data_IF_355487384380
#
_entry.id   IF_355487384380
#
_cell.length_a   1.000
_cell.length_b   1.000
_cell.length_c   1.000
_cell.angle_alpha   90.00
_cell.angle_beta   90.00
_cell.angle_gamma   90.00
#
_symmetry.space_group_name_H-M   'P 1'
#
loop_
_entity.id
_entity.type
_entity.pdbx_description
1 polymer ?
#
# COMPACT_ATOMS: atom_id res chain seq x y z
N UNK A 1 -23.04 9.01 -74.72
CA UNK A 1 -21.96 8.01 -74.75
C UNK A 1 -21.02 7.95 -73.63
N UNK A 2 -22.01 7.55 -72.41
CA UNK A 2 -20.54 7.29 -71.48
C UNK A 2 -20.64 6.28 -70.65
N UNK A 3 -20.53 5.10 -69.91
CA UNK A 3 -21.28 4.25 -68.95
C UNK A 3 -20.35 4.66 -67.58
N UNK A 4 -20.62 4.98 -66.64
CA UNK A 4 -20.31 5.04 -65.41
C UNK A 4 -19.80 3.59 -64.84
N UNK A 5 -18.77 3.26 -64.12
CA UNK A 5 -18.82 1.61 -63.46
C UNK A 5 -19.45 1.75 -61.87
N UNK A 6 -20.08 0.79 -62.17
CA UNK A 6 -20.70 1.06 -60.78
C UNK A 6 -19.46 0.06 -59.55
N UNK A 7 -19.17 0.82 -58.34
CA UNK A 7 -18.40 0.24 -57.55
C UNK A 7 -19.01 -0.44 -56.70
N UNK A 8 -18.41 -1.65 -55.88
CA UNK A 8 -18.48 -2.59 -54.85
C UNK A 8 -18.82 -2.01 -53.49
N UNK A 9 -20.54 -2.24 -53.38
CA UNK A 9 -21.38 -2.37 -52.20
C UNK A 9 -20.41 -2.82 -51.22
N UNK A 10 -19.85 -2.48 -50.18
CA UNK A 10 -19.40 -2.93 -48.68
C UNK A 10 -20.61 -3.56 -47.99
N UNK A 11 -21.01 -4.94 -48.19
CA UNK A 11 -21.61 -5.42 -47.21
C UNK A 11 -21.24 -5.63 -45.87
N UNK A 12 -21.60 -4.38 -45.32
CA UNK A 12 -21.55 -4.33 -43.93
C UNK A 12 -21.82 -5.53 -43.10
N UNK A 13 -21.32 -6.86 -42.50
CA UNK A 13 -21.90 -7.89 -41.83
C UNK A 13 -22.56 -7.20 -41.06
N UNK A 14 -23.77 -7.40 -40.62
CA UNK A 14 -24.81 -7.71 -39.31
C UNK A 14 -23.76 -8.21 -38.34
N UNK A 15 -23.36 -7.46 -37.39
CA UNK A 15 -22.20 -8.44 -36.39
C UNK A 15 -23.12 -8.82 -35.91
N UNK A 16 -22.63 -10.06 -35.32
CA UNK A 16 -23.57 -11.39 -34.51
C UNK A 16 -23.81 -10.44 -33.16
N UNK A 17 -25.20 -11.24 -32.77
CA UNK A 17 -25.61 -10.56 -31.31
C UNK A 17 -24.80 -10.98 -30.06
N UNK A 18 -24.31 -9.64 -29.81
CA UNK A 18 -23.24 -10.13 -28.38
C UNK A 18 -24.38 -10.82 -27.19
N UNK A 19 -23.98 -11.16 -26.66
CA UNK A 19 -24.41 -12.04 -25.38
C UNK A 19 -24.66 -11.11 -24.19
N UNK A 20 -25.17 -11.56 -23.09
CA UNK A 20 -25.12 -10.44 -21.46
C UNK A 20 -23.78 -10.32 -21.27
N UNK A 21 -22.68 -10.90 -21.67
CA UNK A 21 -21.12 -10.53 -21.61
C UNK A 21 -20.22 -9.44 -22.36
N UNK A 22 -21.21 -9.07 -23.64
CA UNK A 22 -20.98 -8.28 -24.39
C UNK A 22 -19.92 -9.22 -25.17
N UNK A 23 -19.84 -10.26 -25.56
CA UNK A 23 -19.02 -11.13 -26.78
C UNK A 23 -20.11 -12.07 -27.66
N UNK A 24 -19.53 -12.12 -28.41
CA UNK A 24 -20.25 -12.94 -29.34
C UNK A 24 -20.66 -14.60 -29.03
N UNK A 25 -21.76 -15.29 -29.05
CA UNK A 25 -22.28 -16.39 -28.80
C UNK A 25 -21.40 -17.62 -28.72
N UNK A 26 -20.40 -17.66 -29.82
CA UNK A 26 -19.15 -18.64 -30.29
C UNK A 26 -18.14 -18.63 -29.54
N UNK A 27 -17.86 -17.32 -28.50
CA UNK A 27 -16.89 -17.20 -28.10
C UNK A 27 -17.14 -17.42 -26.73
N UNK A 28 -18.26 -17.54 -26.20
CA UNK A 28 -18.68 -18.30 -24.98
C UNK A 28 -18.99 -19.45 -25.11
N UNK A 29 -19.19 -20.01 -25.98
CA UNK A 29 -19.49 -21.53 -26.42
C UNK A 29 -17.97 -22.55 -26.38
N UNK A 30 -16.74 -21.86 -26.58
CA UNK A 30 -15.83 -21.99 -26.78
C UNK A 30 -14.85 -22.45 -25.51
N UNK A 31 -15.24 -21.56 -24.13
CA UNK A 31 -14.86 -21.48 -22.63
C UNK A 31 -15.13 -23.08 -22.63
N UNK A 32 -16.28 -23.41 -22.36
CA UNK A 32 -16.08 -24.88 -21.94
C UNK A 32 -15.36 -25.99 -22.80
N UNK A 33 -15.30 -25.89 -24.16
CA UNK A 33 -14.80 -26.29 -24.78
C UNK A 33 -13.14 -26.57 -24.97
N UNK A 34 -12.71 -25.65 -24.28
CA UNK A 34 -11.44 -25.45 -24.52
C UNK A 34 -10.43 -25.36 -23.47
N UNK A 35 -9.85 -25.88 -22.97
CA UNK A 35 -9.49 -25.98 -21.26
C UNK A 35 -7.87 -25.36 -21.62
N UNK A 36 -7.43 -24.74 -22.37
CA UNK A 36 -6.49 -23.99 -22.26
C UNK A 36 -7.04 -22.72 -22.59
N UNK A 37 -8.17 -21.91 -23.18
CA UNK A 37 -8.37 -20.83 -23.80
C UNK A 37 -9.03 -20.44 -22.58
N UNK A 38 -8.43 -18.58 -21.49
CA UNK A 38 -9.09 -18.13 -20.51
C UNK A 38 -8.98 -16.80 -21.07
N UNK A 39 -10.60 -16.86 -21.10
CA UNK A 39 -11.16 -15.80 -21.21
C UNK A 39 -10.57 -14.09 -20.51
N UNK A 40 -10.68 -13.01 -21.41
CA UNK A 40 -10.50 -11.76 -20.38
C UNK A 40 -10.64 -11.89 -19.39
N UNK A 41 -10.53 -11.66 -17.84
CA UNK A 41 -10.36 -11.01 -16.78
C UNK A 41 -11.78 -10.54 -16.29
N UNK A 42 -12.01 -9.78 -17.36
CA UNK A 42 -13.67 -9.20 -16.82
C UNK A 42 -14.63 -9.95 -17.60
N UNK A 43 -14.95 -10.51 -18.70
CA UNK A 43 -15.22 -11.67 -18.62
C UNK A 43 -15.61 -13.14 -17.65
N UNK A 44 -14.26 -13.05 -17.21
CA UNK A 44 -14.08 -14.30 -16.30
C UNK A 44 -15.16 -13.72 -14.98
N UNK A 45 -15.09 -12.53 -14.57
CA UNK A 45 -15.66 -12.04 -13.79
C UNK A 45 -17.05 -11.64 -13.37
N UNK A 46 -17.78 -11.25 -14.74
CA UNK A 46 -18.79 -11.09 -14.96
C UNK A 46 -19.85 -12.92 -15.28
N UNK A 47 -18.82 -13.97 -15.59
CA UNK A 47 -19.26 -15.24 -15.70
C UNK A 47 -19.71 -15.71 -14.52
N UNK A 48 -18.98 -15.67 -13.18
CA UNK A 48 -18.72 -15.99 -11.79
C UNK A 48 -19.73 -15.82 -11.25
N UNK A 49 -19.76 -13.60 -11.44
CA UNK A 49 -21.34 -12.94 -11.29
C UNK A 49 -22.76 -14.04 -11.02
N UNK A 50 -22.87 -13.59 -12.83
CA UNK A 50 -24.01 -14.69 -13.49
C UNK A 50 -24.23 -16.01 -13.04
N UNK A 51 -23.57 -16.77 -12.56
CA UNK A 51 -23.78 -18.39 -12.52
C UNK A 51 -23.26 -18.50 -10.64
N UNK A 52 -23.24 -17.34 -9.92
CA UNK A 52 -22.90 -16.90 -8.66
C UNK A 52 -22.02 -18.04 -8.00
N UNK A 53 -21.01 -18.51 -8.47
CA UNK A 53 -19.87 -19.45 -8.16
C UNK A 53 -18.26 -18.67 -8.47
N UNK A 54 -17.08 -18.99 -7.67
CA UNK A 54 -16.04 -18.84 -7.54
C UNK A 54 -15.32 -19.18 -8.70
N UNK A 55 -14.41 -17.85 -9.08
CA UNK A 55 -13.61 -18.41 -10.12
C UNK A 55 -12.98 -19.77 -10.49
N UNK A 56 -11.60 -20.35 -9.30
CA UNK A 56 -11.32 -21.18 -9.15
C UNK A 56 -12.25 -22.44 -9.59
N UNK A 57 -13.83 -22.14 -9.58
CA UNK A 57 -14.44 -23.44 -9.73
C UNK A 57 -14.53 -23.55 -11.52
N UNK A 58 -14.36 -22.68 -12.13
CA UNK A 58 -14.69 -22.19 -13.68
C UNK A 58 -13.40 -22.77 -14.41
N UNK A 59 -12.11 -21.91 -13.50
CA UNK A 59 -10.96 -21.42 -14.72
C UNK A 59 -10.10 -21.56 -13.10
N UNK A 60 -9.96 -22.82 -12.58
CA UNK A 60 -8.62 -23.25 -11.72
C UNK A 60 -7.53 -22.10 -12.45
N UNK A 61 -7.19 -22.88 -13.67
CA UNK A 61 -5.54 -22.25 -14.24
C UNK A 61 -5.85 -20.86 -13.86
N UNK A 62 -6.55 -20.20 -14.21
CA UNK A 62 -6.79 -18.46 -14.20
C UNK A 62 -6.26 -18.27 -12.48
N UNK A 63 -6.44 -18.68 -11.48
CA UNK A 63 -6.36 -18.56 -10.51
C UNK A 63 -5.01 -19.21 -9.83
N UNK A 64 -4.26 -20.16 -10.57
CA UNK A 64 -3.23 -20.69 -10.26
C UNK A 64 -2.20 -19.84 -11.26
N UNK A 65 -2.19 -19.27 -11.88
CA UNK A 65 -1.36 -18.63 -12.73
C UNK A 65 -1.15 -16.97 -11.95
N UNK A 66 -2.35 -16.67 -11.43
CA UNK A 66 -2.58 -15.67 -10.75
C UNK A 66 -1.39 -15.74 -9.39
N UNK A 67 -1.60 -16.84 -8.87
CA UNK A 67 -0.70 -17.20 -7.78
C UNK A 67 1.00 -17.37 -8.22
N UNK A 68 0.99 -18.05 -9.37
CA UNK A 68 2.41 -17.82 -9.86
C UNK A 68 3.25 -16.41 -10.06
N UNK A 69 2.06 -15.46 -10.33
CA UNK A 69 2.72 -13.84 -10.24
C UNK A 69 3.49 -13.22 -9.12
N UNK A 70 3.58 -14.49 -7.96
CA UNK A 70 3.81 -13.72 -6.49
C UNK A 70 2.94 -12.50 -6.24
N UNK A 71 2.11 -11.34 -6.79
CA UNK A 71 1.58 -10.51 -6.45
C UNK A 71 0.12 -10.93 -5.33
N UNK A 72 -0.10 -12.16 -5.13
CA UNK A 72 -1.28 -12.24 -3.84
C UNK A 72 -0.64 -12.99 -2.73
N UNK A 73 1.01 -12.91 -3.49
CA UNK A 73 1.79 -13.36 -1.69
C UNK A 73 2.53 -12.53 -0.93
N UNK A 74 2.66 -11.40 -1.79
CA UNK A 74 3.11 -9.76 -0.94
C UNK A 74 2.59 -10.00 0.66
N UNK A 75 1.19 -10.03 0.53
CA UNK A 75 0.53 -10.29 2.02
C UNK A 75 0.42 -11.17 2.91
N UNK A 76 1.73 -10.92 3.58
CA UNK A 76 2.22 -11.83 4.72
C UNK A 76 1.42 -12.08 5.76
N UNK A 77 0.82 -10.87 6.34
CA UNK A 77 -0.25 -10.93 7.59
C UNK A 77 -1.23 -9.55 7.33
N UNK A 78 -2.60 -9.78 7.76
CA UNK A 78 -3.51 -8.92 7.85
C UNK A 78 -3.69 -8.81 9.57
N UNK A 79 -4.06 -7.92 10.10
CA UNK A 79 -4.42 -8.03 11.68
C UNK A 79 -5.51 -6.69 11.30
N UNK A 80 -6.66 -6.89 11.71
CA UNK A 80 -8.33 -6.18 12.21
C UNK A 80 -7.68 -4.62 12.86
N UNK A 81 -6.95 -4.94 13.35
CA UNK A 81 -6.03 -3.53 14.41
C UNK A 81 -4.91 -3.63 14.30
N UNK A 82 -4.15 -2.36 14.42
CA UNK A 82 -2.28 -2.16 14.77
C UNK A 82 -1.77 -2.95 15.85
N UNK A 83 -3.20 -2.53 16.87
CA UNK A 83 -2.87 -3.89 18.37
C UNK A 83 -2.67 -5.08 18.32
N UNK A 84 -3.10 -5.33 17.12
CA UNK A 84 -3.07 -6.74 17.40
C UNK A 84 -1.95 -7.30 16.51
N UNK A 85 -1.10 -6.39 16.09
CA UNK A 85 0.31 -7.30 15.80
C UNK A 85 1.29 -7.30 16.60
N UNK A 86 1.76 -8.25 16.97
CA UNK A 86 2.88 -8.65 18.73
C UNK A 86 3.82 -7.01 17.89
N UNK A 87 4.39 -7.16 19.01
CA UNK A 87 5.65 -5.97 19.53
C UNK A 87 7.03 -6.65 19.02
N UNK A 88 6.96 -7.96 18.96
CA UNK A 88 7.80 -8.87 18.15
C UNK A 88 8.32 -8.71 17.13
N UNK A 89 7.08 -8.68 16.12
CA UNK A 89 7.04 -8.72 15.08
C UNK A 89 7.82 -6.94 14.43
N UNK A 90 7.87 -5.99 14.95
CA UNK A 90 8.26 -5.16 15.14
C UNK A 90 9.64 -4.80 15.34
N UNK A 91 9.89 -5.80 16.06
CA UNK A 91 11.12 -5.79 16.71
C UNK A 91 11.79 -6.72 16.13
N UNK A 92 12.02 -7.49 15.71
CA UNK A 92 12.31 -9.10 14.35
C UNK A 92 12.71 -7.84 13.01
N UNK A 93 11.50 -7.02 12.62
CA UNK A 93 11.44 -6.03 11.69
C UNK A 93 12.44 -5.50 11.29
N UNK A 94 12.93 -4.12 12.80
CA UNK A 94 13.84 -3.10 12.73
C UNK A 94 14.64 -3.96 13.18
N UNK A 95 15.12 -4.91 13.72
CA UNK A 95 16.64 -5.79 13.89
C UNK A 95 16.89 -6.27 12.87
N UNK A 96 16.22 -6.51 11.79
CA UNK A 96 16.43 -7.67 10.48
C UNK A 96 16.87 -6.82 9.10
N UNK A 97 16.16 -5.55 9.39
CA UNK A 97 16.94 -4.58 8.33
C UNK A 97 18.08 -4.02 8.58
N UNK A 98 18.90 -4.17 6.91
CA UNK A 98 19.94 -3.34 6.97
C UNK A 98 20.64 -2.74 6.15
N UNK A 99 19.68 -1.85 5.23
CA UNK A 99 20.00 -1.14 4.17
C UNK A 99 19.08 0.12 4.66
N UNK A 100 17.86 -0.03 5.02
CA UNK A 100 16.84 0.75 4.92
C UNK A 100 15.58 0.55 5.73
N UNK A 101 15.54 1.33 7.06
CA UNK A 101 14.25 1.94 8.14
C UNK A 101 13.43 3.25 7.63
N UNK A 102 12.35 2.96 7.04
CA UNK A 102 11.85 3.85 7.08
C UNK A 102 10.69 4.33 7.70
N UNK A 103 9.84 5.21 8.65
CA UNK A 103 8.91 5.27 9.03
C UNK A 103 8.32 6.98 8.70
N UNK A 104 7.13 6.38 7.82
CA UNK A 104 6.59 7.56 7.26
C UNK A 104 4.88 7.07 8.31
N UNK A 105 5.22 7.25 9.41
CA UNK A 105 3.70 7.73 10.31
C UNK A 105 3.61 9.02 10.83
N UNK A 106 2.32 9.73 10.98
CA UNK A 106 1.86 10.80 11.08
C UNK A 106 2.69 10.93 12.12
N UNK A 107 2.40 10.29 13.73
CA UNK A 107 2.95 10.50 14.72
C UNK A 107 4.33 9.89 15.06
N UNK A 108 4.36 8.52 14.93
CA UNK A 108 5.55 7.60 15.02
C UNK A 108 5.47 7.09 16.58
N UNK A 109 4.69 7.97 17.38
CA UNK A 109 4.56 8.16 18.56
C UNK A 109 4.90 6.36 19.37
N UNK A 110 3.72 5.50 18.85
CA UNK A 110 3.64 4.14 19.21
C UNK A 110 4.72 3.26 19.09
N UNK A 111 5.93 3.38 18.26
CA UNK A 111 6.90 2.62 17.91
C UNK A 111 7.78 2.39 19.47
N UNK A 112 8.02 3.58 20.23
CA UNK A 112 8.36 3.92 20.89
C UNK A 112 7.93 2.78 22.19
N UNK A 113 6.74 3.24 22.72
CA UNK A 113 5.78 2.41 23.47
C UNK A 113 6.12 0.70 23.38
N UNK A 114 5.82 0.40 21.63
CA UNK A 114 6.45 -1.24 21.47
C UNK A 114 7.53 -1.69 21.73
N UNK A 115 8.59 -1.00 21.67
CA UNK A 115 9.87 -1.08 21.26
C UNK A 115 11.00 -0.71 22.56
N UNK A 116 10.90 -0.73 23.81
CA UNK A 116 11.87 -0.35 25.11
C UNK A 116 13.30 0.52 24.66
N UNK A 117 14.08 -0.58 23.89
CA UNK A 117 15.17 -0.21 23.80
C UNK A 117 15.36 0.60 21.56
N UNK A 118 14.38 1.21 21.59
CA UNK A 118 13.86 1.54 20.50
C UNK A 118 15.44 2.84 19.69
N UNK A 119 15.68 3.40 20.44
CA UNK A 119 16.87 4.29 19.93
C UNK A 119 17.86 3.63 20.00
N UNK A 120 18.68 2.71 20.77
CA UNK A 120 19.55 2.30 21.02
C UNK A 120 19.66 1.14 19.65
N UNK A 121 18.84 0.67 19.71
CA UNK A 121 18.39 -0.08 17.99
C UNK A 121 18.66 0.58 16.63
N UNK A 122 18.43 1.63 16.77
CA UNK A 122 18.51 2.69 15.61
C UNK A 122 19.81 3.05 15.60
N UNK A 123 20.42 3.64 16.68
CA UNK A 123 21.95 4.03 16.94
C UNK A 123 22.72 3.12 16.57
N UNK A 124 22.65 1.56 17.08
CA UNK A 124 23.03 0.53 15.81
C UNK A 124 22.93 0.08 14.50
N UNK A 125 22.52 0.45 14.47
CA UNK A 125 21.96 0.69 12.58
C UNK A 125 22.16 1.29 12.26
N UNK A 126 22.53 2.85 12.76
CA UNK A 126 22.73 4.00 11.86
C UNK A 126 24.52 3.52 11.68
N UNK A 127 25.09 3.52 13.14
CA UNK A 127 26.46 2.57 13.17
C UNK A 127 26.69 2.06 12.22
N UNK A 128 26.09 0.74 11.57
CA UNK A 128 25.99 -0.37 10.44
C UNK A 128 26.13 0.44 9.36
N UNK A 129 25.86 1.18 9.05
CA UNK A 129 25.54 1.87 7.88
C UNK A 129 23.90 2.20 7.20
N UNK A 130 23.18 1.46 7.87
CA UNK A 130 21.29 1.16 7.62
C UNK A 130 21.28 2.47 7.57
N UNK A 131 19.99 3.49 6.59
CA UNK A 131 19.86 4.67 6.30
C UNK A 131 18.53 4.23 7.08
N UNK A 132 18.21 5.39 8.20
CA UNK A 132 16.98 5.52 9.02
C UNK A 132 16.10 6.76 8.26
N UNK A 133 15.09 7.10 7.93
CA UNK A 133 13.81 8.08 7.56
C UNK A 133 12.98 8.26 8.81
N UNK A 134 12.89 9.71 8.89
CA UNK A 134 11.46 9.63 9.56
C UNK A 134 10.35 11.11 8.64
N UNK A 135 9.11 10.17 8.58
CA UNK A 135 8.48 11.52 8.01
C UNK A 135 6.93 11.60 8.91
N UNK A 136 7.01 12.76 9.50
CA UNK A 136 6.12 12.92 10.69
C UNK A 136 5.14 13.99 9.93
N UNK A 137 3.95 14.39 10.55
CA UNK A 137 3.41 15.52 10.31
C UNK A 137 3.97 16.63 11.48
N UNK A 138 3.43 17.92 10.82
CA UNK A 138 3.95 19.04 11.61
C UNK A 138 3.30 19.38 12.60
N UNK A 139 3.67 19.21 13.77
CA UNK A 139 2.91 19.42 15.19
C UNK A 139 1.94 20.36 15.11
N UNK A 140 2.39 21.74 14.60
CA UNK A 140 1.82 22.88 14.34
C UNK A 140 0.55 23.17 13.30
N UNK A 141 0.77 22.19 12.21
CA UNK A 141 -0.32 22.32 11.29
C UNK A 141 -1.52 22.05 11.43
N UNK A 142 -2.43 22.88 9.92
CA UNK A 142 -4.05 22.58 10.30
C UNK A 142 -4.42 21.34 10.15
N UNK A 143 -3.91 19.87 9.64
CA UNK A 143 -4.37 19.28 9.22
C UNK A 143 -4.35 18.19 10.88
N UNK A 144 -3.35 18.15 11.42
CA UNK A 144 -2.73 18.07 12.79
C UNK A 144 -4.05 18.88 13.81
N UNK A 145 -4.05 19.87 13.80
CA UNK A 145 -5.63 20.30 14.50
C UNK A 145 -6.60 20.18 14.44
N UNK A 146 -7.18 19.74 12.80
CA UNK A 146 -8.03 19.01 12.84
C UNK A 146 -8.15 17.50 12.92
N UNK A 147 -6.80 16.87 12.74
CA UNK A 147 -7.10 14.89 13.21
C UNK A 147 -7.19 15.43 14.73
N UNK A 148 -6.67 16.13 15.76
CA UNK A 148 -7.05 16.40 16.98
C UNK A 148 -8.31 16.30 17.45
N UNK A 149 -9.41 16.89 16.60
CA UNK A 149 -10.54 17.18 16.94
C UNK A 149 -11.16 16.29 16.59
N UNK A 150 -10.92 15.49 15.68
CA UNK A 150 -11.28 14.09 15.25
C UNK A 150 -11.73 13.03 16.04
N UNK A 151 -10.15 12.88 16.68
CA UNK A 151 -9.78 11.55 17.96
C UNK A 151 -10.42 12.33 19.05
N UNK A 152 -9.90 13.24 19.50
CA UNK A 152 -10.41 13.41 20.93
C UNK A 152 -10.18 12.79 22.03
N UNK A 153 -8.67 12.35 21.93
CA UNK A 153 -7.98 12.01 23.07
C UNK A 153 -6.95 12.54 23.61
N UNK A 154 -6.65 12.54 25.15
CA UNK A 154 -5.89 13.14 25.93
C UNK A 154 -4.87 13.60 25.66
N UNK A 155 -4.14 12.71 24.66
CA UNK A 155 -2.68 12.68 24.20
C UNK A 155 -2.78 13.54 22.37
N UNK A 156 -3.02 14.87 22.64
CA UNK A 156 -3.43 15.55 20.99
C UNK A 156 -2.12 14.73 19.98
N UNK A 157 -2.18 14.86 18.77
CA UNK A 157 -1.84 14.68 17.68
C UNK A 157 -0.15 15.36 17.35
N UNK A 158 -0.37 16.55 17.91
CA UNK A 158 0.54 17.60 18.00
C UNK A 158 1.92 16.89 18.65
N UNK A 159 1.23 17.00 20.40
CA UNK A 159 2.05 16.26 21.48
C UNK A 159 2.60 15.51 20.74
N UNK A 160 1.67 14.00 20.54
CA UNK A 160 2.83 13.07 20.10
C UNK A 160 3.59 13.00 19.18
N UNK A 161 3.40 14.05 18.12
CA UNK A 161 4.53 14.43 17.31
C UNK A 161 5.98 14.74 17.93
N UNK A 162 5.53 16.02 18.70
CA UNK A 162 6.84 16.39 19.45
C UNK A 162 7.45 15.40 20.76
N UNK A 163 6.93 14.42 21.20
CA UNK A 163 7.28 13.52 21.91
C UNK A 163 8.28 12.66 21.32
N UNK A 164 7.74 12.31 19.69
CA UNK A 164 8.91 11.48 19.13
C UNK A 164 9.83 12.14 18.45
N UNK A 165 9.98 13.50 18.02
CA UNK A 165 11.30 14.28 17.81
C UNK A 165 12.06 14.32 19.00
N UNK A 166 11.37 14.86 20.49
CA UNK A 166 12.99 14.86 21.21
C UNK A 166 13.21 13.20 21.68
N UNK A 167 12.49 12.25 21.19
CA UNK A 167 12.93 11.19 21.65
C UNK A 167 14.35 10.74 20.32
N UNK A 168 13.98 11.30 19.19
CA UNK A 168 14.80 11.15 17.65
C UNK A 168 16.17 12.03 18.01
N UNK A 169 15.94 12.86 18.70
CA UNK A 169 16.68 14.41 19.16
C UNK A 169 17.90 13.74 20.26
N UNK A 170 17.60 12.33 20.55
CA UNK A 170 18.41 11.14 21.67
C UNK A 170 19.46 11.31 20.99
N UNK A 171 19.54 10.65 19.70
CA UNK A 171 20.30 10.16 18.57
C UNK A 171 21.50 11.14 18.00
N UNK A 172 21.14 12.28 18.45
CA UNK A 172 21.51 13.77 17.72
C UNK A 172 22.35 13.77 16.21
N UNK A 173 22.97 15.01 16.00
CA UNK A 173 22.93 15.05 14.75
C UNK A 173 24.44 13.50 14.25
N UNK A 174 23.30 12.61 13.21
CA UNK A 174 24.42 11.46 13.28
C UNK A 174 24.05 11.23 11.13
N UNK A 175 24.97 11.12 10.95
CA UNK A 175 24.99 10.95 9.10
C UNK A 175 24.27 9.67 9.78
N UNK A 176 23.17 8.95 7.87
CA UNK A 176 22.25 8.06 7.87
C UNK A 176 21.13 8.29 8.68
N UNK A 177 20.53 9.46 9.80
CA UNK A 177 19.63 9.59 10.38
C UNK A 177 19.27 11.23 9.44
N UNK A 178 17.51 10.72 8.85
CA UNK A 178 16.84 11.79 8.04
C UNK A 178 15.63 12.20 8.93
N UNK A 179 14.98 13.26 8.77
CA UNK A 179 13.70 13.28 9.89
C UNK A 179 13.01 14.41 8.73
N UNK A 180 11.91 14.82 8.19
CA UNK A 180 11.30 15.74 8.06
C UNK A 180 10.05 15.42 8.14
N UNK A 181 9.42 16.92 8.04
CA UNK A 181 7.51 16.84 8.04
C UNK A 181 6.92 16.86 6.40
N UNK A 182 5.93 16.12 6.63
CA UNK A 182 5.77 16.43 5.65
C UNK A 182 4.75 17.58 4.99
N UNK A 183 4.97 18.10 3.85
CA UNK A 183 4.24 19.24 2.99
C UNK A 183 3.06 19.54 3.03
N UNK A 184 2.71 21.08 4.05
CA UNK A 184 1.13 20.98 4.17
C UNK A 184 0.03 20.37 2.93
N UNK A 185 0.50 20.83 1.51
CA UNK A 185 0.07 19.80 0.57
C UNK A 185 -0.43 18.84 0.94
N UNK A 186 0.38 17.72 1.37
CA UNK A 186 0.75 16.10 1.75
C UNK A 186 0.06 15.68 3.08
N UNK A 187 -0.22 16.80 3.57
CA UNK A 187 -0.94 16.40 5.08
C UNK A 187 -1.72 15.43 5.12
N UNK A 188 -2.74 15.57 4.78
CA UNK A 188 -3.93 14.62 4.33
C UNK A 188 -3.46 13.33 4.24
N UNK A 189 -3.12 13.16 2.72
CA UNK A 189 -2.47 11.86 2.31
C UNK A 189 -1.57 11.18 3.48
N UNK A 190 -0.60 11.83 4.13
CA UNK A 190 0.17 11.60 4.96
C UNK A 190 -0.42 10.77 6.36
N UNK A 191 -1.37 11.69 6.95
CA UNK A 191 -2.39 11.51 7.90
C UNK A 191 -3.42 10.29 7.91
N UNK A 192 -3.86 9.85 6.67
CA UNK A 192 -5.00 8.73 6.08
C UNK A 192 -4.14 7.30 6.15
N UNK A 193 -2.75 7.91 5.67
CA UNK A 193 -2.00 5.98 5.59
C UNK A 193 -0.66 6.32 5.86
N UNK A 194 -0.26 5.31 7.20
CA UNK A 194 0.66 5.13 7.66
C UNK A 194 1.94 4.16 6.68
N UNK A 195 2.89 4.23 6.52
CA UNK A 195 3.97 2.95 5.81
C UNK A 195 5.34 2.95 6.84
N UNK A 196 5.47 1.83 7.32
CA UNK A 196 6.65 1.58 7.85
C UNK A 196 7.72 0.29 7.33
N UNK A 197 8.42 0.77 6.38
CA UNK A 197 9.37 0.17 6.08
C UNK A 197 10.82 -0.20 6.50
N UNK A 198 11.04 -1.56 5.83
CA UNK A 198 12.12 -2.58 6.51
C UNK A 198 12.86 -3.53 5.48
N UNK A 199 13.99 -3.09 4.88
CA UNK A 199 14.49 -3.36 3.76
C UNK A 199 13.44 -3.74 2.29
N UNK A 200 12.72 -5.32 2.41
CA UNK A 200 11.62 -5.46 1.80
C UNK A 200 10.35 -6.15 2.51
N UNK A 201 10.28 -5.69 3.86
CA UNK A 201 8.99 -5.88 4.52
C UNK A 201 8.44 -4.62 4.80
N UNK A 202 7.06 -4.36 4.72
CA UNK A 202 7.20 -3.23 4.83
C UNK A 202 5.57 -3.29 5.96
N UNK A 203 5.34 -2.49 6.94
CA UNK A 203 3.97 -2.49 7.87
C UNK A 203 3.08 -1.28 7.38
N UNK A 204 1.90 -1.83 6.78
CA UNK A 204 1.19 -0.15 6.39
C UNK A 204 -0.51 -0.23 6.78
N UNK A 205 -0.81 1.14 7.61
CA UNK A 205 -1.72 1.25 8.31
C UNK A 205 -2.68 2.08 7.92
N UNK A 206 -4.15 1.99 6.73
CA UNK A 206 -4.84 2.43 6.31
C UNK A 206 -5.82 3.16 7.49
N UNK A 207 -6.05 4.07 7.81
CA UNK A 207 -6.69 4.99 9.00
C UNK A 207 -7.54 5.12 8.40
N UNK A 208 -8.92 4.66 9.71
CA UNK A 208 -10.00 4.56 9.25
C UNK A 208 -10.50 6.18 9.67
N UNK A 209 -11.54 6.80 8.95
CA UNK A 209 -12.00 7.75 9.44
C UNK A 209 -12.17 8.31 10.84
N UNK A 210 -12.55 7.66 11.50
CA UNK A 210 -12.60 7.98 13.18
C UNK A 210 -11.93 7.40 13.85
N UNK A 211 -10.89 5.93 13.46
CA UNK A 211 -10.29 5.77 14.49
C UNK A 211 -9.19 6.12 14.11
N UNK A 212 -8.59 6.08 15.80
CA UNK A 212 -6.97 6.11 16.24
C UNK A 212 -6.29 5.55 15.74
N UNK A 213 -4.54 5.36 15.60
CA UNK A 213 -3.81 4.47 14.36
C UNK A 213 -3.88 2.91 15.03
N UNK A 214 -4.15 3.15 16.18
CA UNK A 214 -4.49 1.53 17.09
C UNK A 214 -5.30 0.95 16.74
N UNK A 215 -6.57 1.02 16.39
CA UNK A 215 -7.23 0.44 15.86
C UNK A 215 -7.99 0.41 14.49
N UNK A 216 -6.94 0.96 13.74
CA UNK A 216 -7.13 0.53 12.26
C UNK A 216 -6.09 -0.15 12.11
N UNK A 217 -6.40 -1.03 10.84
CA UNK A 217 -6.06 -2.15 10.05
C UNK A 217 -4.46 -1.82 9.91
N UNK A 218 -4.21 -3.17 9.94
CA UNK A 218 -2.60 -3.22 9.37
C UNK A 218 -1.98 -4.17 8.57
N UNK A 219 -1.29 -4.00 7.56
CA UNK A 219 -1.09 -4.86 6.89
C UNK A 219 0.41 -5.51 6.51
N UNK A 220 0.66 -6.81 6.98
CA UNK A 220 2.22 -7.06 6.76
C UNK A 220 2.52 -7.40 4.95
N UNK A 221 3.43 -6.53 4.40
CA UNK A 221 3.70 -6.87 3.02
C UNK A 221 5.24 -7.31 2.95
N UNK A 222 5.53 -8.23 2.41
CA UNK A 222 6.77 -8.74 1.73
C UNK A 222 6.87 -8.66 0.20
N UNK A 223 7.72 -7.87 -0.34
CA UNK A 223 8.15 -7.66 -1.90
C UNK A 223 8.51 -9.00 -2.13
N UNK A 224 7.91 -9.53 -3.68
CA UNK A 224 8.07 -10.52 -3.56
C UNK A 224 8.70 -10.27 -5.02
N UNK A 225 8.55 -9.05 -6.00
CA UNK A 225 8.79 -9.23 -7.61
C UNK A 225 8.20 -7.42 -7.95
N UNK A 226 8.67 -6.71 -8.76
CA UNK A 226 8.48 -5.41 -9.18
C UNK A 226 7.06 -5.68 -9.36
N UNK A 227 6.76 -4.26 -8.97
CA UNK A 227 5.32 -3.53 -9.22
C UNK A 227 4.04 -4.29 -8.48
N UNK A 228 3.97 -4.93 -7.13
CA UNK A 228 3.53 -5.08 -6.54
C UNK A 228 2.80 -4.35 -5.35
N UNK A 229 2.15 -4.94 -4.33
CA UNK A 229 1.42 -4.02 -3.72
C UNK A 229 2.06 -3.45 -2.55
N UNK A 230 3.49 -4.09 -2.16
CA UNK A 230 4.48 -3.77 -1.57
C UNK A 230 5.17 -2.03 -2.41
N UNK A 231 5.49 -2.23 -4.17
CA UNK A 231 5.90 -1.13 -4.33
C UNK A 231 4.98 0.06 -4.44
N UNK A 232 3.48 -0.03 -4.43
CA UNK A 232 2.58 1.43 -4.40
C UNK A 232 2.93 1.55 -2.91
N UNK A 233 2.55 0.71 -1.98
CA UNK A 233 3.43 2.02 -0.73
C UNK A 233 4.11 2.33 -0.83
N UNK A 234 5.28 1.87 -0.91
CA UNK A 234 6.54 2.10 -0.90
C UNK A 234 7.15 3.78 -1.71
N UNK A 235 6.09 3.93 -3.33
CA UNK A 235 6.29 4.67 -3.70
C UNK A 235 5.34 6.09 -3.27
N UNK A 236 4.15 5.59 -2.92
CA UNK A 236 4.07 6.38 -2.02
C UNK A 236 4.02 6.74 -0.92
N UNK A 237 4.85 6.57 -0.12
CA UNK A 237 5.72 6.95 1.25
C UNK A 237 6.80 7.75 0.40
N UNK A 238 7.83 7.48 -0.57
CA UNK A 238 8.91 8.05 -1.52
C UNK A 238 8.09 9.41 -1.43
N UNK A 239 7.27 9.48 -2.60
CA UNK A 239 6.59 10.96 -3.07
C UNK A 239 6.45 11.61 -1.73
N UNK A 240 5.60 11.12 -0.87
CA UNK A 240 5.64 12.36 0.47
C UNK A 240 6.82 12.57 0.93
N UNK A 241 7.92 11.98 1.14
CA UNK A 241 9.03 12.01 1.26
C UNK A 241 10.30 13.14 0.53
N UNK A 242 9.72 12.50 -0.71
CA UNK A 242 10.57 13.99 -1.67
C UNK A 242 9.98 15.17 -1.67
N UNK A 243 8.76 15.70 -1.14
CA UNK A 243 8.31 17.01 -1.18
C UNK A 243 8.33 17.36 0.48
N UNK A 244 8.53 16.16 1.57
CA UNK A 244 8.70 16.71 2.85
C UNK A 244 9.67 17.72 2.72
N UNK A 245 9.52 18.51 3.87
CA UNK A 245 10.60 19.78 4.53
C UNK A 245 11.42 19.17 5.81
N UNK A 246 12.99 19.32 5.32
CA UNK A 246 13.61 18.72 6.25
C UNK A 246 13.51 19.37 7.58
N UNK A 247 13.73 18.34 8.55
CA UNK A 247 14.18 19.02 10.17
C UNK A 247 15.41 18.54 10.57
N UNK A 248 15.94 19.54 11.62
CA UNK A 248 17.07 19.70 12.06
C UNK A 248 16.80 18.52 13.59
N UNK A 249 16.90 17.61 14.07
CA UNK A 249 16.47 16.60 15.18
C UNK A 249 17.26 17.40 16.34
#
# INVERSE_FOLDING_TARGET
>A
MAVAPSGPTTRRSAGAPLNKFGVAPKTVERWPADAELLPHARNRVDACRALKVDEDMIWPKAVQERVKTGHDRELAHAYPYRSACPSTVWGELIAGASTDIFFAGYTNYFVRLEQPAFIETLRRKIASGCRVRFLLGDPDGEVTRQREVIEDVALSVGTRIRISLEHLGRLGPVDGLETRFSSPEDAVNHVSLSVFRFDQDALVTPHLARLVGHDSPLLHLRRQGDSGMFDRFAEHAEELWGRGVPQTP
#
